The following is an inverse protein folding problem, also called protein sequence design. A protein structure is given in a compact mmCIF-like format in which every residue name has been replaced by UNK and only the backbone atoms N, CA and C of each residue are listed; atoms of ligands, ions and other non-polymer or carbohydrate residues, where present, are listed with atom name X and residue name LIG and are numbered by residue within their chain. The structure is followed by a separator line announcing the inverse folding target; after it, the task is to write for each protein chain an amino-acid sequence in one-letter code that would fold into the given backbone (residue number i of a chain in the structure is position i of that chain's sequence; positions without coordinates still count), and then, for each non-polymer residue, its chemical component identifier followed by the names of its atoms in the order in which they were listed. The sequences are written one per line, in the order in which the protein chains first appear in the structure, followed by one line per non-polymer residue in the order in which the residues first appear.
data_IF_705613492271
#
_entry.id   IF_705613492271
#
_cell.length_a   1.000
_cell.length_b   1.000
_cell.length_c   1.000
_cell.angle_alpha   90.00
_cell.angle_beta   90.00
_cell.angle_gamma   90.00
#
_symmetry.space_group_name_H-M   'P 1'
#
loop_
_entity.id
_entity.type
_entity.pdbx_description
1 polymer ?
#
# COMPACT_ATOMS: atom_id res chain seq x y z
N UNK A 1 4.21 17.37 5.04
CA UNK A 1 2.38 17.74 4.73
C UNK A 1 1.89 17.51 3.58
N UNK A 2 2.02 18.37 2.13
CA UNK A 2 1.71 18.06 1.23
C UNK A 2 1.61 16.54 0.85
N UNK A 3 2.31 15.53 1.22
CA UNK A 3 2.29 14.08 1.02
C UNK A 3 0.92 13.36 1.48
N UNK A 4 0.76 14.01 3.03
CA UNK A 4 -0.27 13.49 3.62
C UNK A 4 -1.58 14.04 2.95
N UNK A 5 -1.36 15.26 2.61
CA UNK A 5 -3.12 15.63 2.24
C UNK A 5 -3.03 15.10 0.47
N UNK A 6 -2.10 14.74 -0.33
CA UNK A 6 -2.03 14.38 -1.10
C UNK A 6 -2.57 12.88 -1.18
N UNK A 7 -1.90 11.81 -0.19
CA UNK A 7 -3.04 10.42 0.10
C UNK A 7 -4.22 10.44 0.43
N UNK A 8 -4.57 11.61 1.77
CA UNK A 8 -6.11 11.77 1.79
C UNK A 8 -7.18 12.12 0.46
N UNK A 9 -6.64 13.00 -0.42
CA UNK A 9 -7.27 12.98 -1.55
C UNK A 9 -7.16 12.03 -2.95
N UNK A 10 -6.46 11.33 -3.09
CA UNK A 10 -6.11 10.32 -3.91
C UNK A 10 -6.84 9.00 -3.45
N UNK A 11 -6.87 8.83 -1.68
CA UNK A 11 -7.42 7.68 -0.99
C UNK A 11 -9.30 8.22 -1.78
N UNK A 12 -9.60 9.18 -1.07
CA UNK A 12 -10.99 9.55 -1.76
C UNK A 12 -11.44 9.51 -2.71
N UNK A 13 -10.75 9.83 -3.54
CA UNK A 13 -11.07 9.63 -5.14
C UNK A 13 -11.01 7.86 -5.43
N UNK A 14 -9.98 6.94 -5.16
CA UNK A 14 -9.63 5.63 -5.43
C UNK A 14 -11.43 5.15 -4.54
N UNK A 15 -11.66 5.19 -3.19
CA UNK A 15 -12.79 4.73 -2.54
C UNK A 15 -14.16 4.62 -2.98
N UNK A 16 -14.33 6.11 -3.54
CA UNK A 16 -15.40 6.75 -4.30
C UNK A 16 -15.51 6.06 -5.28
N UNK A 17 -14.35 6.19 -6.32
CA UNK A 17 -14.62 5.42 -7.37
C UNK A 17 -14.60 4.04 -7.38
N UNK A 18 -14.28 3.09 -6.56
CA UNK A 18 -14.12 1.83 -6.03
C UNK A 18 -15.64 1.79 -5.79
N UNK A 19 -16.07 2.24 -4.62
CA UNK A 19 -17.38 2.43 -4.18
C UNK A 19 -18.53 2.64 -5.42
N UNK A 20 -18.57 3.09 -6.48
CA UNK A 20 -19.02 3.31 -7.55
C UNK A 20 -19.42 2.17 -8.53
N UNK A 21 -17.82 1.67 -8.48
CA UNK A 21 -17.84 0.36 -9.50
C UNK A 21 -18.73 -0.71 -8.68
N UNK A 22 -18.37 -0.84 -7.15
CA UNK A 22 -18.68 -2.43 -7.18
C UNK A 22 -20.11 -2.10 -6.59
N UNK A 23 -20.80 -1.20 -6.59
CA UNK A 23 -22.43 -0.75 -6.21
C UNK A 23 -22.96 -0.91 -7.51
N UNK A 24 -22.65 -0.74 -8.90
CA UNK A 24 -23.28 -1.32 -10.30
C UNK A 24 -22.69 -2.43 -10.89
N UNK A 25 -21.47 -2.71 -10.27
CA UNK A 25 -20.72 -3.58 -11.08
C UNK A 25 -20.48 -4.90 -10.05
N UNK A 26 -21.21 -6.02 -9.15
CA UNK A 26 -20.63 -6.64 -8.53
C UNK A 26 -20.05 -7.90 -8.80
N UNK A 27 -19.63 -7.84 -10.22
CA UNK A 27 -19.16 -8.86 -10.68
C UNK A 27 -17.25 -8.30 -10.86
N UNK A 28 -17.39 -7.24 -11.12
CA UNK A 28 -15.96 -6.74 -10.43
C UNK A 28 -14.95 -7.47 -9.07
N UNK A 29 -15.90 -7.55 -8.08
CA UNK A 29 -15.12 -7.96 -6.58
C UNK A 29 -14.72 -9.41 -7.26
N UNK A 30 -15.57 -10.11 -8.02
CA UNK A 30 -14.19 -11.75 -8.66
C UNK A 30 -13.15 -11.17 -9.48
N UNK A 31 -12.94 -10.32 -10.24
CA UNK A 31 -11.99 -9.79 -10.37
C UNK A 31 -10.61 -9.41 -9.80
N UNK A 32 -11.04 -8.61 -8.87
CA UNK A 32 -10.67 -8.17 -7.52
C UNK A 32 -10.15 -9.37 -6.32
N UNK A 33 -10.85 -10.28 -5.99
CA UNK A 33 -10.85 -11.55 -5.43
C UNK A 33 -9.30 -12.35 -6.16
N UNK A 34 -9.72 -12.40 -7.32
CA UNK A 34 -8.75 -13.02 -8.27
C UNK A 34 -7.28 -12.34 -8.43
N UNK A 35 -7.38 -11.28 -8.70
CA UNK A 35 -6.19 -10.41 -8.74
C UNK A 35 -5.58 -10.45 -7.07
N UNK A 36 -6.30 -10.55 -6.29
CA UNK A 36 -6.02 -10.51 -4.61
C UNK A 36 -5.19 -12.12 -4.37
N UNK A 37 -5.62 -13.02 -4.79
CA UNK A 37 -5.37 -14.13 -4.27
C UNK A 37 -4.09 -14.27 -5.38
N UNK A 38 -4.18 -13.81 -6.65
CA UNK A 38 -2.87 -13.76 -7.00
C UNK A 38 -1.35 -13.16 -6.59
N UNK A 39 -1.75 -11.85 -6.53
CA UNK A 39 -0.71 -10.93 -5.28
C UNK A 39 -0.60 -11.38 -4.27
N UNK A 40 -1.25 -12.07 -3.68
CA UNK A 40 -0.92 -12.68 -2.76
C UNK A 40 -0.04 -14.12 -2.43
N UNK A 41 -0.35 -14.30 -3.03
CA UNK A 41 -0.06 -16.02 -3.67
C UNK A 41 1.56 -15.68 -3.93
N UNK A 42 1.55 -14.57 -5.06
CA UNK A 42 2.99 -14.13 -5.67
C UNK A 42 3.81 -13.96 -4.92
N UNK A 43 3.07 -12.95 -3.53
CA UNK A 43 3.55 -12.49 -2.74
C UNK A 43 4.65 -13.36 -1.36
N UNK A 44 4.01 -14.39 -1.21
CA UNK A 44 4.16 -15.43 -0.54
C UNK A 44 5.46 -16.85 -1.42
N UNK A 45 5.50 -16.79 -2.97
CA UNK A 45 5.98 -17.95 -3.49
C UNK A 45 7.40 -16.61 -3.65
N UNK A 46 7.38 -15.40 -4.10
CA UNK A 46 8.25 -14.82 -4.66
C UNK A 46 9.16 -14.16 -3.65
N UNK A 47 8.91 -14.66 -2.28
CA UNK A 47 9.92 -13.89 -1.32
C UNK A 47 11.17 -14.51 -1.04
N UNK A 48 11.49 -15.49 -1.28
CA UNK A 48 12.99 -15.97 -1.53
C UNK A 48 13.94 -15.41 -2.00
N UNK A 49 14.32 -14.46 -2.88
CA UNK A 49 14.70 -13.47 -3.19
C UNK A 49 15.12 -11.89 -3.44
N UNK A 50 15.85 -11.30 -2.38
CA UNK A 50 16.18 -9.90 -2.61
C UNK A 50 15.58 -8.95 -3.50
N UNK A 51 13.95 -9.15 -3.33
CA UNK A 51 13.19 -8.17 -3.20
C UNK A 51 12.20 -7.80 -2.40
N UNK A 52 13.30 -6.95 -1.12
CA UNK A 52 12.19 -6.06 -0.54
C UNK A 52 11.33 -5.41 -0.78
N UNK A 53 9.47 -5.44 -0.72
CA UNK A 53 8.96 -4.41 -1.54
C UNK A 53 8.69 -3.13 -1.06
N UNK A 54 10.01 -2.73 -0.72
CA UNK A 54 10.53 -1.14 -0.54
C UNK A 54 11.41 -1.01 -1.54
N UNK A 55 10.31 -1.18 -3.10
CA UNK A 55 10.74 -0.31 -4.20
C UNK A 55 11.94 0.33 -4.64
N UNK A 56 12.59 -0.61 -4.94
CA UNK A 56 14.19 -0.40 -5.51
C UNK A 56 13.82 1.29 -6.58
N UNK A 57 13.80 1.99 -5.43
CA UNK A 57 13.85 3.43 -6.24
C UNK A 57 14.24 4.24 -7.03
N UNK A 58 15.79 3.42 -7.29
CA UNK A 58 16.21 3.76 -8.09
C UNK A 58 16.46 3.32 -9.80
N UNK A 59 15.44 1.79 -9.65
CA UNK A 59 15.30 1.16 -10.68
C UNK A 59 14.20 1.09 -11.21
N UNK A 60 12.64 1.70 -10.51
CA UNK A 60 11.58 1.71 -10.72
C UNK A 60 11.26 2.58 -12.12
N UNK A 61 10.27 1.97 -12.84
CA UNK A 61 10.13 2.56 -14.66
C UNK A 61 9.15 3.43 -13.91
N UNK A 62 8.42 4.14 -12.94
CA UNK A 62 7.98 5.28 -12.37
C UNK A 62 9.30 5.98 -12.22
N UNK A 63 9.71 6.06 -11.81
CA UNK A 63 11.22 6.82 -11.29
C UNK A 63 12.06 7.59 -12.48
N UNK A 64 12.31 6.16 -13.40
CA UNK A 64 12.89 6.61 -14.90
C UNK A 64 11.74 7.48 -15.62
N UNK A 65 10.54 7.29 -15.96
CA UNK A 65 9.47 7.82 -15.87
C UNK A 65 9.35 9.06 -16.39
N UNK A 66 9.41 9.37 -14.51
CA UNK A 66 9.40 10.94 -13.92
C UNK A 66 10.50 11.36 -14.25
N UNK A 67 11.93 11.11 -13.87
CA UNK A 67 12.71 11.95 -14.00
C UNK A 67 12.95 12.38 -15.97
N UNK A 68 12.47 11.50 -16.58
CA UNK A 68 12.40 11.69 -18.17
C UNK A 68 11.53 12.27 -18.44
N UNK A 69 10.50 13.24 -17.68
CA UNK A 69 9.66 13.79 -17.50
C UNK A 69 9.64 15.19 -17.55
N UNK A 70 9.94 14.94 -16.23
CA UNK A 70 10.47 15.93 -15.40
C UNK A 70 12.11 16.84 -14.90
N UNK A 71 12.38 17.57 -15.54
CA UNK A 71 13.73 18.39 -15.59
C UNK A 71 14.03 18.38 -14.30
N UNK A 72 14.58 16.80 -12.94
CA UNK A 72 14.91 16.96 -11.94
C UNK A 72 16.43 17.88 -11.84
N UNK A 73 16.55 19.02 -10.53
CA UNK A 73 17.63 19.52 -10.40
C UNK A 73 18.67 18.60 -9.21
N UNK A 74 19.34 18.38 -8.80
CA UNK A 74 20.30 17.57 -8.24
C UNK A 74 20.78 18.48 -6.78
N UNK A 75 20.16 19.69 -6.93
CA UNK A 75 20.60 20.52 -5.27
C UNK A 75 18.79 20.51 -4.82
N UNK A 76 18.98 20.39 -3.29
CA UNK A 76 17.51 20.93 -3.10
C UNK A 76 17.92 21.95 -2.35
N UNK A 77 16.82 23.14 -3.57
CA UNK A 77 16.98 24.28 -3.07
C UNK A 77 15.84 24.94 -2.30
N UNK A 78 16.10 24.70 -0.91
CA UNK A 78 15.05 25.59 0.23
C UNK A 78 13.36 24.23 0.37
N UNK A 79 12.48 24.47 0.61
CA UNK A 79 11.22 23.97 0.94
C UNK A 79 10.49 24.22 -0.64
N UNK A 80 10.93 25.09 -1.57
CA UNK A 80 10.24 24.54 -3.04
C UNK A 80 10.19 23.17 -3.86
N UNK A 81 9.12 23.03 -4.46
CA UNK A 81 8.87 21.96 -5.26
C UNK A 81 9.28 22.22 -6.69
N UNK A 82 9.68 23.16 -7.17
CA UNK A 82 9.68 23.43 -8.11
C UNK A 82 10.77 25.27 -8.35
N UNK A 83 11.66 24.87 -9.09
CA UNK A 83 12.66 26.09 -8.62
C UNK A 83 13.22 26.40 -10.08
N UNK A 84 13.00 27.63 -10.87
CA UNK A 84 14.03 28.18 -11.83
C UNK A 84 14.82 28.48 -11.86
N UNK A 85 15.58 28.01 -12.79
CA UNK A 85 17.19 27.70 -12.45
C UNK A 85 17.29 27.86 -14.40
N UNK A 86 18.65 28.96 -14.49
CA UNK A 86 19.10 28.86 -15.78
C UNK A 86 19.18 27.63 -16.40
N UNK A 87 18.98 26.61 -17.70
CA UNK A 87 19.40 25.83 -18.04
C UNK A 87 20.73 25.91 -18.54
N UNK A 88 21.55 24.75 -18.13
CA UNK A 88 22.67 24.97 -18.50
C UNK A 88 23.46 24.90 -19.77
N UNK A 89 22.15 24.54 -20.79
CA UNK A 89 22.81 24.40 -22.24
C UNK A 89 22.08 25.11 -23.02
N UNK A 90 21.13 25.91 -22.45
CA UNK A 90 20.00 27.16 -23.47
C UNK A 90 20.51 28.26 -22.47
N UNK A 91 20.84 28.28 -21.41
CA UNK A 91 20.60 29.63 -20.70
C UNK A 91 19.34 30.39 -20.35
N UNK A 92 18.52 29.62 -20.43
CA UNK A 92 16.84 30.38 -20.31
C UNK A 92 16.84 29.65 -18.98
N UNK A 93 15.42 30.98 -18.44
CA UNK A 93 15.08 30.34 -17.37
C UNK A 93 13.90 29.30 -17.33
N UNK A 94 14.16 27.69 -16.77
CA UNK A 94 13.41 27.06 -16.87
C UNK A 94 12.75 26.16 -15.40
N UNK A 95 11.90 25.82 -15.81
CA UNK A 95 11.38 25.16 -14.23
C UNK A 95 11.93 23.75 -13.88
N UNK A 96 12.78 23.67 -12.77
CA UNK A 96 13.58 22.42 -12.38
C UNK A 96 12.49 21.87 -11.62
N UNK A 97 12.22 20.66 -11.49
CA UNK A 97 11.84 19.93 -10.18
C UNK A 97 12.44 19.42 -9.29
N UNK A 98 12.39 20.11 -8.41
CA UNK A 98 13.20 19.57 -7.36
C UNK A 98 13.18 18.27 -6.77
N UNK A 99 14.22 17.55 -6.04
CA UNK A 99 14.30 16.01 -5.31
C UNK A 99 13.31 15.78 -3.92
N UNK A 100 12.77 17.39 -3.48
CA UNK A 100 11.20 17.10 -2.78
C UNK A 100 9.87 16.59 -4.18
N UNK A 101 10.09 17.06 -5.06
CA UNK A 101 8.68 16.73 -5.58
C UNK A 101 8.80 16.14 -6.32
N UNK A 102 9.95 15.22 -7.20
CA UNK A 102 10.39 13.49 -7.40
C UNK A 102 9.50 12.88 -6.33
N UNK A 103 10.20 13.10 -4.58
CA UNK A 103 9.79 12.25 -3.66
C UNK A 103 8.18 12.17 -3.30
N UNK A 104 7.30 12.72 -3.26
CA UNK A 104 6.34 13.29 -3.31
C UNK A 104 5.29 12.60 -4.40
N UNK A 105 5.84 12.57 -5.56
CA UNK A 105 4.52 12.43 -6.33
C UNK A 105 5.18 10.78 -6.68
N UNK A 106 6.41 10.05 -6.10
CA UNK A 106 6.85 8.59 -5.93
C UNK A 106 5.76 8.09 -5.04
N UNK A 107 6.10 8.64 -3.62
CA UNK A 107 5.10 8.53 -2.63
C UNK A 107 3.08 8.53 -2.88
N UNK A 108 2.89 9.32 -3.85
CA UNK A 108 1.13 9.47 -4.37
C UNK A 108 1.49 8.30 -4.82
N UNK A 109 2.34 8.00 -5.82
CA UNK A 109 2.38 6.57 -6.91
C UNK A 109 1.77 5.03 -6.25
N UNK A 110 2.55 5.10 -5.00
CA UNK A 110 3.12 3.70 -4.04
C UNK A 110 1.76 3.59 -3.47
N UNK A 111 0.88 5.19 -3.11
CA UNK A 111 -0.55 5.00 -2.17
C UNK A 111 -1.40 4.73 -3.22
N UNK A 112 -1.01 5.22 -4.44
CA UNK A 112 -2.32 4.65 -5.70
C UNK A 112 -2.10 2.91 -5.74
N UNK A 113 -1.07 3.11 -6.11
CA UNK A 113 -0.55 1.06 -6.21
C UNK A 113 -1.23 -0.09 -4.83
N UNK A 114 -0.86 1.02 -4.01
CA UNK A 114 -1.51 0.22 -2.98
C UNK A 114 -3.21 0.84 -2.04
N UNK A 115 -3.67 1.44 -3.13
CA UNK A 115 -5.35 1.46 -3.20
C UNK A 115 -5.79 0.71 -3.86
N UNK A 116 -5.25 -0.23 -5.02
CA UNK A 116 -5.51 -1.36 -6.15
C UNK A 116 -5.84 -2.39 -5.16
N UNK A 117 -5.42 -2.57 -4.03
CA UNK A 117 -4.75 -4.22 -3.39
C UNK A 117 -6.12 -4.03 -2.50
N UNK A 118 -5.53 -2.97 -1.55
CA UNK A 118 -6.57 -2.13 -0.19
C UNK A 118 -8.27 -1.97 -0.63
N UNK A 119 -8.48 -1.72 -2.05
CA UNK A 119 -9.77 -1.13 -2.03
C UNK A 119 -10.99 -2.03 -2.05
N UNK A 120 -10.26 -3.20 -2.71
CA UNK A 120 -11.26 -4.54 -2.91
C UNK A 120 -11.28 -5.46 -1.28
N UNK A 121 -10.37 -5.20 -0.82
CA UNK A 121 -10.04 -5.95 0.78
C UNK A 121 -11.32 -5.26 2.00
N UNK A 122 -11.12 -3.77 1.79
CA UNK A 122 -11.75 -3.03 2.52
C UNK A 122 -13.50 -3.12 2.00
N UNK A 123 -13.96 -3.56 0.76
CA UNK A 123 -15.08 -3.73 0.55
C UNK A 123 -16.19 -5.10 0.87
N UNK A 124 -14.73 -5.92 0.88
CA UNK A 124 -15.18 -7.06 1.35
C UNK A 124 -15.22 -7.14 3.05
N UNK A 125 -15.10 -6.29 3.68
CA UNK A 125 -15.11 -6.35 4.93
C UNK A 125 -16.86 -5.18 5.21
N UNK A 126 -16.58 -4.09 4.74
CA UNK A 126 -17.88 -3.52 4.58
C UNK A 126 -18.27 -2.60 3.14
N UNK A 127 -19.64 -1.88 3.21
CA UNK A 127 -19.93 -1.47 1.23
C UNK A 127 -19.81 0.14 2.19
N UNK A 128 -19.79 0.49 3.56
CA UNK A 128 -20.07 2.09 3.18
C UNK A 128 -18.89 2.60 3.87
N UNK A 129 -19.23 3.42 2.24
CA UNK A 129 -17.88 4.66 1.81
C UNK A 129 -17.39 5.18 3.41
N UNK A 130 -18.51 5.86 4.18
CA UNK A 130 -18.02 6.41 5.09
C UNK A 130 -16.96 6.31 6.20
N UNK A 131 -17.36 4.91 6.55
CA UNK A 131 -16.69 4.25 7.44
C UNK A 131 -15.18 3.62 6.78
N UNK A 132 -15.03 3.66 5.58
CA UNK A 132 -14.07 3.38 4.66
C UNK A 132 -12.77 4.35 4.82
N UNK A 133 -13.75 5.68 4.49
CA UNK A 133 -12.77 6.89 4.05
C UNK A 133 -12.42 7.19 5.62
N UNK A 134 -13.50 7.21 6.60
CA UNK A 134 -12.86 7.95 7.90
C UNK A 134 -11.89 7.52 8.25
N UNK A 135 -11.96 5.53 8.70
CA UNK A 135 -11.06 4.42 8.83
C UNK A 135 -9.34 4.94 8.75
N UNK A 136 -9.61 5.60 6.96
CA UNK A 136 -7.88 5.36 6.79
C UNK A 136 -7.55 6.95 6.53
N UNK A 137 -8.74 8.00 6.48
CA UNK A 137 -8.26 9.09 7.29
C UNK A 137 -7.24 8.86 8.74
N UNK A 138 -7.82 8.75 10.06
CA UNK A 138 -7.68 8.16 11.16
C UNK A 138 -6.24 7.18 10.76
N UNK A 139 -5.91 6.62 10.30
CA UNK A 139 -4.64 5.72 10.06
C UNK A 139 -3.93 6.36 9.80
N UNK A 140 -4.08 7.31 8.55
CA UNK A 140 -3.05 8.30 8.28
C UNK A 140 -2.53 9.35 9.50
N UNK A 141 -3.47 9.93 9.95
CA UNK A 141 -3.15 10.95 10.64
C UNK A 141 -2.27 10.44 12.17
N UNK A 142 -2.64 9.33 12.28
CA UNK A 142 -2.06 8.50 13.51
C UNK A 142 -0.60 8.39 13.30
N UNK A 143 0.05 8.02 11.65
CA UNK A 143 1.40 7.64 11.69
C UNK A 143 2.25 9.18 12.11
N UNK A 144 1.67 9.96 12.06
CA UNK A 144 2.69 11.60 12.46
C UNK A 144 3.43 11.56 13.82
N UNK A 145 2.82 11.01 14.63
CA UNK A 145 3.12 10.43 16.40
C UNK A 145 3.89 8.76 16.03
N UNK A 146 2.92 8.16 15.45
CA UNK A 146 3.88 6.58 15.32
C UNK A 146 4.77 6.56 14.37
N UNK A 147 5.60 7.83 13.28
CA UNK A 147 6.49 7.60 12.78
C UNK A 147 7.85 7.12 13.72
N UNK A 148 8.62 7.87 14.79
CA UNK A 148 9.12 7.51 15.73
C UNK A 148 9.48 5.90 15.79
N UNK A 149 8.42 5.88 16.43
CA UNK A 149 8.52 4.13 16.57
C UNK A 149 8.54 3.37 15.58
N UNK A 150 7.62 3.70 14.71
CA UNK A 150 7.50 2.94 13.27
C UNK A 150 8.85 2.83 12.62
N UNK A 151 9.72 3.65 12.58
CA UNK A 151 10.86 3.96 11.84
C UNK A 151 11.99 3.11 12.61
N UNK A 152 12.19 2.77 13.98
CA UNK A 152 12.46 1.88 14.81
C UNK A 152 12.42 0.53 14.19
N UNK A 153 11.19 0.18 13.91
CA UNK A 153 10.39 -0.91 14.41
C UNK A 153 10.43 -1.64 12.88
N UNK A 154 10.65 -0.88 11.60
CA UNK A 154 10.42 -1.28 10.22
C UNK A 154 11.95 -2.27 9.96
N UNK A 155 12.75 -2.24 11.01
CA UNK A 155 14.15 -3.10 10.64
C UNK A 155 13.85 -4.37 11.05
N UNK A 156 12.78 -4.45 12.30
CA UNK A 156 12.73 -5.82 12.98
C UNK A 156 11.60 -6.31 12.26
N UNK A 157 10.94 -6.17 10.72
CA UNK A 157 9.71 -6.10 10.38
C UNK A 157 9.77 -7.24 9.21
N UNK A 158 10.90 -7.89 9.10
CA UNK A 158 11.13 -8.45 7.69
C UNK A 158 10.26 -9.69 7.21
N UNK A 159 10.02 -10.19 8.54
CA UNK A 159 8.68 -11.34 7.92
C UNK A 159 7.02 -10.65 7.77
N UNK A 160 7.19 -9.24 7.79
CA UNK A 160 5.93 -8.99 7.76
C UNK A 160 4.56 -9.03 6.37
N UNK A 161 5.68 -8.55 5.27
CA UNK A 161 5.50 -9.40 3.70
C UNK A 161 4.71 -10.53 3.94
N UNK A 162 5.27 -11.51 4.63
CA UNK A 162 4.20 -12.94 4.60
C UNK A 162 2.87 -13.11 5.21
N UNK A 163 3.19 -11.75 6.37
CA UNK A 163 1.16 -11.46 7.12
C UNK A 163 0.86 -10.64 6.18
N UNK A 164 0.96 -9.87 5.35
CA UNK A 164 0.08 -9.32 4.67
C UNK A 164 -0.33 -10.32 3.05
N UNK A 165 0.89 -11.10 2.92
CA UNK A 165 0.27 -11.76 1.54
C UNK A 165 -0.81 -12.88 1.93
N UNK A 166 -0.25 -13.31 3.11
CA UNK A 166 -1.37 -14.02 4.18
C UNK A 166 -3.07 -13.81 4.31
N UNK A 167 -3.04 -12.49 4.79
CA UNK A 167 -4.16 -11.42 4.30
C UNK A 167 -4.75 -11.28 3.20
N UNK A 168 -3.70 -10.99 2.37
CA UNK A 168 -4.79 -10.83 0.93
C UNK A 168 -5.05 -12.23 0.03
N UNK A 169 -4.45 -12.86 0.51
CA UNK A 169 -5.29 -14.81 -0.33
C UNK A 169 -6.50 -15.13 0.63
N UNK A 170 -6.30 -14.37 1.82
CA UNK A 170 -7.44 -14.88 3.29
C UNK A 170 -8.94 -14.02 2.43
N UNK A 171 -8.21 -12.68 2.31
CA UNK A 171 -9.39 -11.80 1.95
C UNK A 171 -10.07 -12.10 0.31
N UNK A 172 -8.91 -12.41 -0.72
CA UNK A 172 -9.75 -12.98 -1.94
C UNK A 172 -10.19 -14.36 -1.69
N UNK A 173 -9.64 -15.03 -1.13
CA UNK A 173 -10.42 -16.53 -0.49
C UNK A 173 -12.51 -16.14 -0.11
N UNK A 174 -12.10 -15.11 1.29
CA UNK A 174 -13.52 -14.66 1.40
C UNK A 174 -14.24 -13.88 0.48
N UNK A 175 -14.07 -12.96 -0.56
CA UNK A 175 -15.19 -12.42 -1.95
C UNK A 175 -15.34 -13.51 -2.56
N UNK A 176 -14.57 -14.88 -2.57
CA UNK A 176 -14.69 -15.69 -3.86
C UNK A 176 -15.85 -16.39 -2.97
N UNK A 177 -15.53 -17.06 -1.70
CA UNK A 177 -16.71 -17.46 -0.35
C UNK A 177 -17.68 -16.82 -0.87
N UNK A 178 -18.23 -15.74 -0.42
CA UNK A 178 -19.34 -14.67 -0.37
C UNK A 178 -20.03 -14.52 -1.85
N UNK A 179 -19.27 -14.47 -2.97
CA UNK A 179 -20.06 -14.03 -4.34
C UNK A 179 -20.35 -15.44 -4.87
N UNK A 180 -19.25 -16.47 -5.00
CA UNK A 180 -19.26 -17.70 -5.75
C UNK A 180 -20.21 -18.58 -5.27
N UNK A 181 -19.82 -19.11 -4.19
CA UNK A 181 -20.97 -20.18 -3.09
C UNK A 181 -22.02 -19.81 -2.69
N UNK A 182 -21.80 -18.44 -2.41
CA UNK A 182 -23.20 -17.82 -1.66
C UNK A 182 -24.12 -17.41 -2.34
N UNK A 183 -23.57 -16.89 -3.38
CA UNK A 183 -24.75 -16.07 -4.35
C UNK A 183 -24.80 -16.86 -5.49
N UNK A 184 -24.32 -17.43 -6.51
CA UNK A 184 -24.79 -18.19 -7.04
C UNK A 184 -24.96 -19.73 -6.72
N UNK A 185 -24.53 -20.21 -6.07
CA UNK A 185 -24.38 -21.82 -5.50
C UNK A 185 -25.40 -22.04 -4.47
N UNK A 186 -25.58 -21.39 -3.38
CA UNK A 186 -26.57 -21.17 -1.81
C UNK A 186 -25.85 -22.05 -1.23
N UNK A 187 -24.55 -22.97 -1.45
CA UNK A 187 -24.46 -24.32 -0.60
C UNK A 187 -23.96 -23.84 0.23
N UNK A 188 -23.06 -22.48 0.79
CA UNK A 188 -22.89 -22.13 1.94
C UNK A 188 -23.20 -21.37 2.99
N UNK A 189 -22.87 -20.93 4.10
CA UNK A 189 -23.38 -19.52 5.00
C UNK A 189 -22.54 -18.55 4.25
N UNK A 190 -23.18 -17.36 4.85
CA UNK A 190 -22.56 -16.18 4.68
C UNK A 190 -21.37 -15.91 5.62
N UNK A 191 -20.46 -15.84 4.97
CA UNK A 191 -19.17 -15.45 5.77
C UNK A 191 -19.37 -14.18 6.92
N UNK A 192 -19.74 -13.71 7.88
CA UNK A 192 -20.07 -12.91 8.38
C UNK A 192 -18.66 -12.15 8.67
N UNK A 193 -18.34 -10.85 8.45
CA UNK A 193 -17.15 -9.70 8.28
C UNK A 193 -16.33 -9.53 9.64
N UNK A 194 -17.04 -10.11 11.10
CA UNK A 194 -16.47 -10.54 12.35
C UNK A 194 -15.39 -11.57 11.92
N UNK A 195 -15.66 -12.84 11.73
CA UNK A 195 -14.75 -13.90 11.52
C UNK A 195 -13.22 -13.45 10.78
N UNK A 196 -13.41 -12.94 9.36
CA UNK A 196 -12.80 -12.52 8.50
C UNK A 196 -11.54 -11.35 8.90
N UNK A 197 -12.29 -10.24 10.33
CA UNK A 197 -11.53 -9.39 11.12
C UNK A 197 -10.73 -10.00 11.78
N UNK A 198 -11.33 -10.83 12.69
CA UNK A 198 -10.73 -11.89 13.58
C UNK A 198 -9.23 -12.25 13.50
N UNK A 199 -9.50 -12.97 12.11
CA UNK A 199 -8.60 -13.67 11.77
C UNK A 199 -7.70 -12.83 11.06
N UNK A 200 -8.01 -11.76 10.10
CA UNK A 200 -6.81 -10.99 9.71
C UNK A 200 -6.06 -10.08 10.98
N UNK A 201 -6.32 -9.80 11.95
CA UNK A 201 -6.01 -9.11 13.36
C UNK A 201 -4.89 -10.56 13.59
N UNK A 202 -5.64 -11.59 13.81
CA UNK A 202 -4.90 -13.01 14.35
C UNK A 202 -3.54 -12.86 13.99
N UNK A 203 -3.39 -13.27 12.07
CA UNK A 203 -2.58 -13.14 11.18
C UNK A 203 -1.11 -11.93 11.24
N UNK A 204 -1.93 -10.55 10.80
CA UNK A 204 -1.04 -9.43 10.92
C UNK A 204 -0.45 -9.56 12.89
N UNK A 205 -1.35 -9.73 13.77
CA UNK A 205 -0.75 -10.01 15.00
C UNK A 205 0.46 -11.44 15.29
N UNK A 206 0.29 -12.14 14.70
CA UNK A 206 0.87 -13.61 14.53
C UNK A 206 2.18 -12.93 13.78
N UNK A 207 2.00 -12.67 12.82
CA UNK A 207 3.50 -12.21 12.10
C UNK A 207 4.24 -11.16 12.21
N UNK A 208 3.84 -10.18 13.45
CA UNK A 208 4.43 -9.09 14.05
C UNK A 208 5.06 -9.49 15.04
N UNK A 209 4.45 -10.54 15.92
CA UNK A 209 5.07 -11.17 17.18
C UNK A 209 6.02 -12.09 16.45
N UNK A 210 6.02 -12.70 15.17
CA UNK A 210 6.88 -13.90 14.48
C UNK A 210 8.16 -13.52 14.23
N UNK A 211 7.78 -11.55 13.84
CA UNK A 211 8.81 -11.45 13.19
C UNK A 211 9.70 -10.56 14.28
N UNK A 212 9.01 -10.30 15.58
CA UNK A 212 9.84 -9.81 16.98
C UNK A 212 10.52 -10.84 16.95
N UNK A 213 10.25 -11.79 17.41
CA UNK A 213 10.59 -13.23 18.56
C UNK A 213 11.79 -13.69 17.66
N UNK A 214 11.44 -13.60 16.27
CA UNK A 214 12.85 -14.14 15.41
C UNK A 214 14.28 -13.40 14.99
N UNK A 215 13.86 -11.75 14.83
CA UNK A 215 14.80 -10.97 14.64
C UNK A 215 15.38 -10.44 16.14
N UNK A 216 14.73 -10.92 17.47
CA UNK A 216 15.51 -10.37 18.36
C UNK A 216 16.69 -11.81 18.87
N UNK A 217 16.33 -13.03 18.04
CA UNK A 217 17.89 -14.28 18.00
C UNK A 217 18.45 -13.84 17.59
N UNK A 218 18.66 -12.83 16.17
CA UNK A 218 19.87 -12.81 15.49
C UNK A 218 20.68 -11.79 15.66
N UNK A 219 20.06 -10.84 17.02
CA UNK A 219 21.60 -10.16 17.52
C UNK A 219 21.64 -10.52 18.55
N UNK A 220 21.18 -11.50 19.32
CA UNK A 220 22.27 -12.72 20.60
C UNK A 220 23.60 -13.33 20.12
N UNK A 221 23.83 -13.76 18.65
CA UNK A 221 24.43 -14.19 18.27
C UNK A 221 26.07 -13.71 17.56
N UNK A 222 26.04 -12.35 17.26
CA UNK A 222 26.90 -11.16 16.71
C UNK A 222 27.56 -10.27 17.54
N UNK A 223 27.08 -10.83 18.87
CA UNK A 223 27.03 -9.87 20.42
C UNK A 223 28.07 -11.21 21.23
N UNK A 224 28.52 -11.87 20.66
CA UNK A 224 29.29 -13.30 21.48
C UNK A 224 31.15 -13.41 20.98
#
# INVERSE_FOLDING_TARGET
FWGILGAIVFRGIFISLGAAVVNEFTWVLFIFAAFLLFTGGKMLFSGGDDDEPELNLHNNPVFKFLKKRLRVTDEITNHNFIVHKPDPVTGKMTRYATPLLLALLMVETVDIIFAVDSVPAIFAVTRDPFIVYTSNIFAILGLRSMYFMLSAAVERFKYLKYGLAAVLVLIGIKIFWNFLLYKELHIVPYLEPHWSLMLTIALLGGSIIYSLWKTSGENKAHGA
#
